data_IF_474294395043
#
_entry.id   IF_474294395043
#
_cell.length_a   1.000
_cell.length_b   1.000
_cell.length_c   1.000
_cell.angle_alpha   90.00
_cell.angle_beta   90.00
_cell.angle_gamma   90.00
#
_symmetry.space_group_name_H-M   'P 1'
#
loop_
_entity.id
_entity.type
_entity.pdbx_description
1 polymer ?
#
# COMPACT_ATOMS: atom_id res chain seq x y z
N UNK A 1 48.29 1.71 -1.55
CA UNK A 1 47.78 2.41 -2.78
C UNK A 1 46.37 3.93 -1.63
N UNK A 2 46.69 4.90 -1.58
CA UNK A 2 45.97 5.87 -1.26
C UNK A 2 44.75 6.04 -2.21
N UNK A 3 43.43 5.92 -1.86
CA UNK A 3 42.08 5.94 -2.42
C UNK A 3 41.81 7.34 -2.78
N UNK A 4 41.89 8.09 -3.60
CA UNK A 4 41.44 9.35 -3.91
C UNK A 4 40.18 9.57 -4.59
N UNK A 5 39.18 10.21 -3.48
CA UNK A 5 37.65 9.80 -3.99
C UNK A 5 37.53 11.07 -5.10
N UNK A 6 37.26 10.81 -5.83
CA UNK A 6 36.67 12.01 -6.74
C UNK A 6 35.05 12.92 -6.57
N UNK A 7 34.45 12.13 -5.73
CA UNK A 7 33.37 12.89 -5.22
C UNK A 7 32.65 12.39 -4.04
N UNK A 8 32.22 13.61 -3.35
CA UNK A 8 31.19 12.77 -1.74
C UNK A 8 30.38 11.75 -1.88
N UNK A 9 30.19 10.73 -1.63
CA UNK A 9 29.33 9.58 -1.39
C UNK A 9 28.68 9.11 -0.10
N UNK A 10 27.64 8.73 -0.13
CA UNK A 10 27.27 7.56 1.13
C UNK A 10 27.96 6.57 1.34
N UNK A 11 28.32 5.54 2.56
CA UNK A 11 28.90 4.56 2.76
C UNK A 11 27.71 3.37 2.38
N UNK A 12 26.87 3.19 1.39
CA UNK A 12 25.86 1.56 1.39
C UNK A 12 26.43 0.32 1.30
N UNK A 13 27.64 0.11 1.87
CA UNK A 13 28.25 -1.36 2.25
C UNK A 13 27.38 -2.31 3.23
N UNK A 14 26.85 -3.53 2.85
CA UNK A 14 26.46 -4.03 3.56
C UNK A 14 27.41 -4.75 4.52
N UNK A 15 26.84 -4.76 6.26
CA UNK A 15 27.94 -5.13 7.44
C UNK A 15 27.60 -6.94 6.69
N UNK A 16 28.70 -7.88 7.33
CA UNK A 16 28.87 -9.18 7.14
C UNK A 16 27.21 -10.22 8.08
N UNK A 17 26.75 -8.94 9.34
CA UNK A 17 25.83 -9.30 9.82
C UNK A 17 24.48 -9.21 8.68
N UNK A 18 24.14 -8.05 8.82
CA UNK A 18 23.15 -7.56 7.69
C UNK A 18 23.20 -8.52 6.98
N UNK A 19 24.31 -8.90 5.80
CA UNK A 19 24.44 -9.90 4.97
C UNK A 19 24.06 -11.71 5.07
N UNK A 20 24.37 -11.71 6.59
CA UNK A 20 23.89 -12.97 7.16
C UNK A 20 22.62 -13.00 7.40
N UNK A 21 22.26 -12.29 7.76
CA UNK A 21 20.52 -12.17 7.94
C UNK A 21 19.79 -12.32 6.76
N UNK A 22 20.61 -11.20 5.90
CA UNK A 22 19.35 -11.09 4.49
C UNK A 22 19.27 -12.72 3.55
N UNK A 23 20.71 -13.54 3.70
CA UNK A 23 20.99 -14.55 3.08
C UNK A 23 19.87 -15.68 3.58
N UNK A 24 19.87 -15.59 5.08
CA UNK A 24 18.94 -16.56 5.62
C UNK A 24 17.16 -16.56 5.20
N UNK A 25 17.01 -15.05 5.52
CA UNK A 25 15.95 -14.91 4.53
C UNK A 25 15.21 -14.98 3.32
N UNK A 26 16.35 -14.65 2.64
CA UNK A 26 16.11 -14.61 1.30
C UNK A 26 15.74 -16.65 1.23
N UNK A 27 16.35 -16.92 1.63
CA UNK A 27 15.98 -18.54 0.86
C UNK A 27 14.85 -19.41 1.31
N UNK A 28 13.98 -18.03 2.69
CA UNK A 28 12.40 -18.22 2.97
C UNK A 28 11.44 -17.73 1.65
N UNK A 29 11.82 -16.53 1.17
CA UNK A 29 11.01 -15.65 0.15
C UNK A 29 10.45 -16.29 -0.39
N UNK A 30 10.85 -17.13 -1.47
CA UNK A 30 9.53 -17.73 -2.42
C UNK A 30 8.58 -18.40 -1.53
N UNK A 31 8.38 -19.20 -0.34
CA UNK A 31 7.18 -19.77 0.57
C UNK A 31 6.71 -18.46 0.99
N UNK A 32 7.26 -17.25 1.60
CA UNK A 32 6.26 -16.06 1.79
C UNK A 32 5.45 -15.52 0.73
N UNK A 33 6.00 -15.23 0.03
CA UNK A 33 5.10 -14.47 -1.51
C UNK A 33 4.22 -15.47 -1.69
N UNK A 34 4.46 -16.85 -1.84
CA UNK A 34 3.74 -17.80 -2.49
C UNK A 34 2.22 -18.03 -1.35
N UNK A 35 2.59 -18.13 0.11
CA UNK A 35 1.45 -18.16 1.38
C UNK A 35 0.68 -16.73 1.32
N UNK A 36 1.40 -15.53 0.95
CA UNK A 36 0.71 -14.40 0.71
C UNK A 36 0.15 -14.17 -0.61
N UNK A 37 0.06 -14.67 -1.66
CA UNK A 37 -0.34 -15.03 -2.94
C UNK A 37 -2.01 -15.54 -2.65
N UNK A 38 -1.37 -16.59 -2.05
CA UNK A 38 -2.84 -17.62 -2.26
C UNK A 38 -3.54 -17.33 -1.07
N UNK A 39 -3.30 -16.62 -0.04
CA UNK A 39 -4.00 -15.93 1.04
C UNK A 39 -4.81 -14.80 0.14
N UNK A 40 -4.60 -13.77 -0.50
CA UNK A 40 -4.79 -11.91 -0.93
C UNK A 40 -5.61 -12.42 -2.78
N UNK A 41 -5.23 -13.61 -3.10
CA UNK A 41 -6.15 -14.11 -4.41
C UNK A 41 -7.23 -14.48 -3.97
N UNK A 42 -7.70 -15.30 -2.73
CA UNK A 42 -8.29 -15.85 -2.26
C UNK A 42 -9.38 -14.87 -1.36
N UNK A 43 -8.84 -13.96 -0.98
CA UNK A 43 -9.90 -12.85 -0.54
C UNK A 43 -10.58 -12.00 -1.55
N UNK A 44 -9.34 -11.98 -2.63
CA UNK A 44 -9.78 -11.17 -4.05
C UNK A 44 -11.33 -11.74 -4.61
N UNK A 45 -11.26 -13.07 -4.82
CA UNK A 45 -12.28 -13.91 -4.97
C UNK A 45 -13.46 -14.33 -4.42
N UNK A 46 -13.30 -13.90 -3.02
CA UNK A 46 -14.57 -14.08 -1.89
C UNK A 46 -14.80 -12.45 -1.96
N UNK A 47 -14.61 -11.26 -2.37
CA UNK A 47 -14.65 -10.33 -2.15
C UNK A 47 -15.49 -9.62 -3.55
N UNK A 48 -14.93 -10.27 -4.88
CA UNK A 48 -15.48 -9.96 -6.12
C UNK A 48 -17.24 -9.60 -6.21
N UNK A 49 -17.38 -8.70 -6.55
CA UNK A 49 -18.83 -8.48 -6.48
C UNK A 49 -19.25 -7.72 -5.59
N UNK A 50 -18.87 -7.58 -4.12
CA UNK A 50 -19.38 -6.88 -3.31
C UNK A 50 -19.74 -5.46 -3.56
N UNK A 51 -20.75 -4.96 -3.54
CA UNK A 51 -21.35 -3.42 -3.79
C UNK A 51 -20.53 -2.84 -2.69
N UNK A 52 -19.69 -1.23 -3.77
CA UNK A 52 -18.67 -0.24 -3.14
C UNK A 52 -17.08 -0.94 -2.79
N UNK A 53 -17.41 -2.18 -2.95
CA UNK A 53 -15.92 -2.72 -2.46
C UNK A 53 -15.08 -3.03 -3.61
N UNK A 54 -14.28 -2.56 -4.27
CA UNK A 54 -13.12 -2.71 -4.82
C UNK A 54 -11.96 -3.45 -4.89
N UNK A 55 -12.24 -4.99 -4.94
CA UNK A 55 -10.46 -5.56 -4.64
C UNK A 55 -9.37 -5.08 -5.75
N UNK A 56 -8.31 -5.18 -5.04
CA UNK A 56 -6.88 -5.12 -6.20
C UNK A 56 -6.92 -5.66 -6.86
N UNK A 57 -6.58 -5.24 -8.45
CA UNK A 57 -6.79 -6.22 -9.94
C UNK A 57 -4.97 -6.46 -9.97
N UNK A 58 -4.23 -6.88 -9.62
CA UNK A 58 -3.00 -6.81 -10.64
C UNK A 58 -3.17 -6.94 -11.92
N UNK A 59 -2.07 -6.05 -13.11
CA UNK A 59 -2.20 -6.06 -13.89
C UNK A 59 -1.94 -7.22 -14.92
N UNK A 60 -1.99 -7.10 -15.60
CA UNK A 60 -2.03 -8.61 -16.73
C UNK A 60 -0.63 -9.07 -16.77
N UNK A 61 -0.02 -10.06 -16.12
CA UNK A 61 1.08 -11.20 -16.52
C UNK A 61 2.00 -10.58 -15.50
N UNK A 62 1.77 -9.83 -14.14
CA UNK A 62 2.21 -9.63 -12.89
C UNK A 62 1.93 -10.30 -12.24
N UNK A 63 3.01 -10.10 -11.11
CA UNK A 63 2.72 -11.40 -10.03
C UNK A 63 3.07 -10.86 -8.75
N UNK A 64 2.60 -9.81 -8.03
CA UNK A 64 2.27 -8.81 -7.11
C UNK A 64 2.93 -10.22 -5.51
N UNK A 65 4.16 -9.14 -4.76
CA UNK A 65 4.60 -10.02 -3.89
C UNK A 65 3.54 -9.88 -2.29
N UNK A 66 2.62 -9.01 -2.42
CA UNK A 66 1.53 -8.78 -1.62
C UNK A 66 2.25 -8.32 -0.28
N UNK A 67 2.64 -7.37 -0.33
CA UNK A 67 3.92 -6.68 1.02
C UNK A 67 2.29 -6.37 2.18
N UNK A 68 1.11 -5.50 1.34
CA UNK A 68 0.03 -5.30 1.95
C UNK A 68 -1.55 -5.72 0.68
N UNK A 69 -2.49 -5.78 1.33
CA UNK A 69 -3.40 -5.84 0.43
C UNK A 69 -4.75 -4.43 0.43
N UNK A 70 -4.02 -3.80 -0.87
CA UNK A 70 -4.95 -2.45 -0.62
C UNK A 70 -6.41 -2.75 -1.70
N UNK A 71 -7.58 -2.39 -1.12
CA UNK A 71 -8.87 -2.64 -1.43
C UNK A 71 -9.64 -0.93 -1.82
N UNK A 72 -9.81 -0.78 -2.52
CA UNK A 72 -10.70 0.62 -2.92
C UNK A 72 -12.19 0.81 -2.47
N UNK A 73 -12.50 1.79 -1.99
CA UNK A 73 -14.16 1.43 -1.63
C UNK A 73 -14.92 2.66 -2.67
N UNK A 74 -16.25 2.56 -2.73
CA UNK A 74 -16.87 3.58 -3.28
C UNK A 74 -17.67 4.48 -2.33
N UNK A 75 -17.21 5.24 -2.23
CA UNK A 75 -17.89 5.89 -0.85
C UNK A 75 -19.37 6.57 -1.61
N UNK A 76 -19.70 6.78 -2.58
CA UNK A 76 -20.44 7.75 -3.22
C UNK A 76 -21.90 5.87 -3.14
N UNK A 77 -21.53 4.90 -3.25
CA UNK A 77 -21.96 3.42 -3.23
C UNK A 77 -22.26 3.13 -1.70
N UNK A 78 -21.30 3.38 -0.99
CA UNK A 78 -21.29 3.20 0.51
C UNK A 78 -22.09 4.44 1.33
N UNK A 79 -21.78 5.28 0.89
CA UNK A 79 -22.54 6.79 1.85
C UNK A 79 -20.69 6.90 2.82
N UNK A 80 -20.09 6.21 3.05
CA UNK A 80 -19.10 6.47 3.88
C UNK A 80 -17.32 6.78 3.28
N UNK A 81 -16.32 7.43 3.81
CA UNK A 81 -15.77 7.57 3.38
C UNK A 81 -14.26 6.37 4.09
N UNK A 82 -13.28 6.25 2.98
CA UNK A 82 -12.15 5.38 3.51
C UNK A 82 -11.77 5.37 5.13
N UNK A 83 -11.90 6.26 5.85
CA UNK A 83 -11.49 6.42 7.19
C UNK A 83 -12.44 5.61 8.07
N UNK A 84 -13.94 6.28 7.57
CA UNK A 84 -15.19 5.33 8.59
C UNK A 84 -14.81 4.11 8.05
N UNK A 85 -14.74 3.75 7.08
CA UNK A 85 -14.89 2.54 6.63
C UNK A 85 -13.79 1.72 6.98
N UNK A 86 -12.46 1.81 7.10
CA UNK A 86 -11.59 1.58 7.70
C UNK A 86 -11.67 0.80 9.19
N UNK A 87 -12.49 2.18 9.95
CA UNK A 87 -12.43 2.26 11.39
C UNK A 87 -13.67 1.21 11.85
N UNK A 88 -14.51 1.02 10.73
CA UNK A 88 -15.33 -0.43 10.95
C UNK A 88 -15.41 -1.43 10.95
N UNK A 89 -13.88 -1.87 10.06
CA UNK A 89 -13.32 -3.00 10.06
C UNK A 89 -12.01 -3.23 11.01
N UNK A 90 -11.80 -1.89 11.75
CA UNK A 90 -11.16 -2.30 12.83
C UNK A 90 -12.16 -2.45 14.29
N UNK A 91 -13.56 -2.49 14.17
CA UNK A 91 -14.26 -2.26 14.79
C UNK A 91 -14.65 -3.74 14.96
N UNK A 92 -14.38 -4.59 14.01
CA UNK A 92 -15.16 -5.99 13.69
C UNK A 92 -13.81 -6.65 14.00
N UNK A 93 -12.58 -6.15 14.37
CA UNK A 93 -11.19 -7.12 14.82
C UNK A 93 -10.13 -7.11 13.62
N UNK A 94 -10.49 -6.04 11.95
CA UNK A 94 -9.45 -6.69 11.57
C UNK A 94 -8.87 -5.65 11.51
N UNK A 95 -7.22 -5.19 10.94
CA UNK A 95 -6.62 -4.84 11.40
C UNK A 95 -6.43 -3.49 10.00
N UNK A 96 -6.89 -2.68 9.63
CA UNK A 96 -6.97 -1.88 8.58
C UNK A 96 -6.71 -0.31 8.93
N UNK A 97 -6.12 0.45 7.67
CA UNK A 97 -6.11 1.99 8.08
C UNK A 97 -6.39 2.30 6.54
N UNK A 98 -6.58 3.66 6.72
CA UNK A 98 -7.13 4.34 5.21
C UNK A 98 -5.27 5.22 5.41
N UNK A 99 -5.64 5.64 4.19
CA UNK A 99 -4.60 7.08 3.98
C UNK A 99 -3.04 6.42 4.43
N UNK A 100 -2.55 5.31 4.00
CA UNK A 100 -1.71 4.53 4.73
C UNK A 100 -0.58 5.45 3.72
N UNK A 101 -0.26 6.30 2.83
CA UNK A 101 0.45 7.16 2.12
C UNK A 101 -0.65 8.30 1.88
N UNK A 102 -0.25 9.58 2.93
CA UNK A 102 -1.20 10.51 3.36
C UNK A 102 -1.43 11.27 2.21
N UNK A 103 -0.51 11.71 1.07
CA UNK A 103 -0.56 12.42 0.09
C UNK A 103 -0.28 11.80 -1.25
N UNK A 104 0.01 12.90 -2.24
CA UNK A 104 0.72 12.35 -3.32
C UNK A 104 1.98 12.61 -3.41
N UNK A 105 2.77 12.04 -3.61
CA UNK A 105 4.39 12.67 -3.76
C UNK A 105 4.94 14.23 -4.38
N UNK A 106 4.38 14.47 -5.33
CA UNK A 106 4.43 15.75 -5.78
C UNK A 106 4.17 16.75 -4.77
N UNK A 107 3.22 16.85 -4.30
CA UNK A 107 2.29 17.85 -3.12
C UNK A 107 3.36 17.86 -1.93
N UNK A 108 4.50 17.26 -2.23
CA UNK A 108 4.84 17.44 -0.51
C UNK A 108 6.31 19.05 -0.85
N UNK A 109 6.34 19.37 0.75
CA UNK A 109 7.14 20.74 -0.02
C UNK A 109 8.57 20.42 -0.49
N UNK A 110 8.84 19.74 0.04
CA UNK A 110 10.35 19.43 -0.57
C UNK A 110 10.77 19.07 -2.47
N UNK A 111 9.24 19.03 -3.24
CA UNK A 111 8.92 19.14 -4.48
C UNK A 111 8.50 20.69 -4.86
N UNK A 112 7.17 21.03 -4.03
CA UNK A 112 6.43 22.40 -4.28
C UNK A 112 7.44 23.64 -3.50
N UNK A 113 8.59 23.37 -3.03
CA UNK A 113 9.41 24.24 -2.57
C UNK A 113 10.73 24.32 -3.27
N UNK A 114 10.68 23.16 -3.77
CA UNK A 114 12.33 23.12 -3.86
C UNK A 114 13.63 23.22 -2.79
N UNK A 115 12.99 22.48 -2.07
CA UNK A 115 13.64 22.37 -0.43
C UNK A 115 14.49 21.53 -0.44
N UNK A 116 14.64 20.55 -1.33
CA UNK A 116 15.93 19.19 -1.09
C UNK A 116 17.35 19.51 -1.28
N UNK A 117 17.63 20.46 -1.78
CA UNK A 117 18.62 21.76 -1.67
C UNK A 117 18.80 22.90 -1.28
N UNK A 118 19.50 22.86 -0.39
CA UNK A 118 20.09 24.57 0.35
C UNK A 118 20.84 25.28 -0.43
N UNK A 119 21.83 24.93 -1.55
CA UNK A 119 22.49 25.73 -2.24
C UNK A 119 22.44 25.11 -3.88
N UNK A 120 22.51 26.15 -4.55
CA UNK A 120 22.18 26.07 -6.26
C UNK A 120 20.79 25.31 -6.58
N UNK A 121 19.50 25.11 -6.14
CA UNK A 121 18.60 24.93 -6.64
C UNK A 121 18.53 23.31 -6.86
N UNK A 122 17.05 23.01 -6.47
CA UNK A 122 16.54 21.62 -7.31
C UNK A 122 16.83 21.77 -8.64
N UNK A 123 17.50 20.35 -9.01
CA UNK A 123 17.80 20.06 -10.27
C UNK A 123 16.66 20.25 -11.17
N UNK A 124 15.68 20.03 -10.99
CA UNK A 124 14.29 20.45 -11.57
C UNK A 124 13.43 21.30 -10.94
N UNK A 125 14.29 22.49 -11.17
CA UNK A 125 13.34 24.00 -10.75
C UNK A 125 12.61 24.19 -11.56
N UNK A 126 12.81 23.97 -12.69
CA UNK A 126 12.09 23.96 -13.73
C UNK A 126 10.43 23.79 -13.83
N UNK A 127 10.36 22.65 -13.38
CA UNK A 127 8.49 22.32 -13.15
C UNK A 127 8.21 22.69 -12.01
N UNK A 128 6.96 23.16 -12.33
CA UNK A 128 6.08 23.83 -11.15
C UNK A 128 5.09 22.69 -10.80
N UNK A 129 5.54 21.67 -9.56
CA UNK A 129 5.12 20.89 -8.88
C UNK A 129 3.48 20.79 -8.42
N UNK A 130 3.09 22.45 -8.34
CA UNK A 130 2.11 22.58 -7.75
C UNK A 130 0.78 22.47 -8.98
N UNK A 131 1.21 22.40 -9.98
CA UNK A 131 0.06 22.46 -11.00
C UNK A 131 0.57 21.02 -11.73
N UNK A 132 0.92 19.85 -10.99
CA UNK A 132 0.70 18.09 -11.72
C UNK A 132 -0.26 17.97 -10.97
N UNK A 133 -1.00 17.03 -11.67
CA UNK A 133 -2.40 16.13 -11.16
C UNK A 133 -1.93 14.99 -11.52
N UNK A 134 -2.08 13.83 -10.89
CA UNK A 134 -2.20 12.98 -11.02
C UNK A 134 -3.59 12.25 -10.55
N UNK A 135 -4.73 11.92 -10.91
CA UNK A 135 -6.10 11.98 -10.92
C UNK A 135 -6.54 10.15 -10.09
N UNK A 136 -5.45 9.50 -10.90
CA UNK A 136 -5.48 8.35 -10.60
C UNK A 136 -4.98 7.50 -9.15
N UNK A 137 -3.65 8.51 -9.11
CA UNK A 137 -3.42 8.37 -7.46
C UNK A 137 -4.01 8.67 -6.78
N UNK A 138 -4.69 10.46 -6.91
CA UNK A 138 -5.50 10.75 -5.72
C UNK A 138 -6.70 9.78 -5.43
N UNK A 139 -7.32 9.67 -6.68
CA UNK A 139 -8.43 8.67 -6.00
C UNK A 139 -7.81 7.73 -5.39
N UNK A 140 -7.08 6.70 -5.41
CA UNK A 140 -6.45 5.63 -5.27
C UNK A 140 -6.05 6.01 -3.56
N UNK A 141 -5.96 7.16 -3.04
CA UNK A 141 -5.64 7.45 -1.91
C UNK A 141 -6.50 7.88 -1.30
N UNK A 142 -7.58 8.30 -1.65
CA UNK A 142 -8.43 9.37 -0.97
C UNK A 142 -9.91 7.82 -1.12
N UNK A 143 -9.54 6.61 -1.71
CA UNK A 143 -10.42 5.26 -1.28
C UNK A 143 -10.12 4.18 -0.82
N UNK A 144 -8.36 4.31 -1.10
CA UNK A 144 -7.56 3.60 -0.53
C UNK A 144 -7.98 2.65 1.14
N UNK A 145 -8.31 1.85 1.16
CA UNK A 145 -7.98 1.05 2.72
C UNK A 145 -7.10 -0.05 2.55
N UNK A 146 -5.87 0.06 3.28
CA UNK A 146 -5.14 -1.25 3.08
C UNK A 146 -5.28 -2.16 4.62
N UNK A 147 -5.27 -3.44 4.32
CA UNK A 147 -5.24 -4.74 5.21
C UNK A 147 -3.79 -4.72 4.76
N UNK A 148 -3.27 -5.09 6.64
CA UNK A 148 -2.04 -6.55 6.53
C UNK A 148 -2.06 -7.68 6.27
N UNK A 149 -1.11 -7.76 5.30
CA UNK A 149 -0.98 -9.70 4.94
C UNK A 149 0.32 -9.90 5.41
N UNK A 150 0.03 -11.16 6.48
CA UNK A 150 1.28 -11.88 6.97
C UNK A 150 1.12 -13.38 6.28
N UNK A 151 2.38 -13.98 6.37
CA UNK A 151 2.80 -15.32 5.86
C UNK A 151 1.93 -16.38 6.77
N UNK A 152 1.94 -16.08 7.52
CA UNK A 152 1.44 -17.09 8.84
C UNK A 152 -0.76 -16.59 8.93
N UNK A 153 -1.23 -16.00 7.93
CA UNK A 153 -2.58 -16.24 7.98
C UNK A 153 -3.01 -17.25 7.08
N UNK A 154 -3.98 -17.67 7.80
CA UNK A 154 -4.61 -19.43 7.58
C UNK A 154 -6.14 -18.49 6.96
N UNK A 155 -6.86 -20.28 7.01
CA UNK A 155 -8.46 -19.97 6.48
C UNK A 155 -9.11 -19.29 7.37
N UNK A 156 -8.57 -19.02 8.49
CA UNK A 156 -9.85 -18.49 9.60
C UNK A 156 -9.82 -16.71 9.53
N UNK A 157 -8.41 -16.45 9.18
CA UNK A 157 -7.96 -15.12 9.24
C UNK A 157 -8.48 -14.10 7.88
N UNK A 158 -8.78 -15.49 6.95
CA UNK A 158 -9.59 -15.55 5.85
C UNK A 158 -10.84 -14.89 5.61
N UNK A 159 -11.44 -16.09 5.75
CA UNK A 159 -12.81 -16.05 6.41
C UNK A 159 -13.15 -14.78 7.12
N UNK A 160 -12.46 -14.21 8.73
CA UNK A 160 -12.91 -13.47 9.25
C UNK A 160 -13.17 -12.32 8.26
N UNK A 161 -11.69 -12.13 7.70
CA UNK A 161 -11.87 -10.55 6.84
C UNK A 161 -12.39 -10.71 5.74
N UNK A 162 -12.99 -11.96 4.52
CA UNK A 162 -13.60 -11.60 4.24
C UNK A 162 -15.73 -11.35 4.64
N UNK A 163 -15.87 -11.97 6.33
CA UNK A 163 -16.95 -11.84 6.55
C UNK A 163 -16.91 -10.69 6.96
N UNK A 164 -16.03 -9.92 7.68
CA UNK A 164 -16.56 -8.03 8.07
C UNK A 164 -16.24 -8.01 6.95
N UNK A 165 -15.57 -7.53 6.00
CA UNK A 165 -15.98 -6.78 4.06
C UNK A 165 -17.16 -7.23 3.93
N UNK A 166 -17.79 -7.96 4.29
CA UNK A 166 -19.32 -8.28 3.60
C UNK A 166 -20.33 -7.44 4.50
N UNK A 167 -20.44 -8.05 5.67
CA UNK A 167 -21.00 -7.21 6.79
C UNK A 167 -21.23 -5.83 6.22
N UNK A 168 -19.96 -5.11 6.22
CA UNK A 168 -19.84 -3.53 6.16
C UNK A 168 -20.63 -3.18 5.13
N UNK A 169 -19.77 -3.86 4.01
CA UNK A 169 -20.48 -3.20 3.00
C UNK A 169 -22.16 -3.05 2.63
N UNK A 170 -22.66 -4.98 3.05
CA UNK A 170 -24.23 -4.50 3.24
C UNK A 170 -24.67 -3.64 4.20
N UNK A 171 -24.59 -3.38 5.53
CA UNK A 171 -24.29 -2.87 6.37
C UNK A 171 -24.71 -1.39 5.84
N UNK A 172 -23.87 -0.78 5.18
CA UNK A 172 -23.63 0.44 4.77
C UNK A 172 -24.78 0.73 2.81
N UNK A 173 -24.67 -0.47 2.66
CA UNK A 173 -25.62 -0.22 1.24
C UNK A 173 -27.35 -0.71 1.68
N UNK A 174 -27.54 -0.73 2.64
CA UNK A 174 -28.52 -1.41 3.16
C UNK A 174 -29.21 -0.05 4.30
N UNK A 175 -29.03 0.66 4.45
CA UNK A 175 -29.40 2.20 5.20
C UNK A 175 -29.54 3.27 4.20
N UNK A 176 -29.52 2.98 3.38
CA UNK A 176 -29.62 3.72 1.87
C UNK A 176 -31.49 4.04 1.53
#
# INVERSE_FOLDING_TARGET
AMRNPTFLAGNYRMTELQAAVALAQLGQLPDIVKKRRVWCEALSERVEGLEGVLPPLPTPGCNPSWWFYMLRIEPETLGVDADEFAAGLVAEGIPASAHYIGQCVYTYPVFTQHSAFERGGHPYQAVDYTQIRCPGAEQVLATGVMLQVKEYFCQAELDDTARALERLAHWHTSRR
#
